data_IF_599194212721
#
_entry.id   IF_599194212721
#
_cell.length_a   1.000
_cell.length_b   1.000
_cell.length_c   1.000
_cell.angle_alpha   90.00
_cell.angle_beta   90.00
_cell.angle_gamma   90.00
#
_symmetry.space_group_name_H-M   'P 1'
#
loop_
_entity.id
_entity.type
_entity.pdbx_description
1 polymer ?
#
# COMPACT_ATOMS: atom_id res chain seq x y z
N UNK A 1 -11.45 -12.15 5.77
CA UNK A 1 -11.50 -10.94 5.10
C UNK A 1 -11.91 -11.09 3.85
N UNK A 2 -13.15 -10.22 3.32
CA UNK A 2 -13.65 -10.48 2.01
C UNK A 2 -12.58 -9.66 1.19
N UNK A 3 -11.88 -10.53 0.54
CA UNK A 3 -10.76 -9.90 -0.26
C UNK A 3 -11.80 -9.73 -1.28
N UNK A 4 -11.75 -8.72 -2.65
CA UNK A 4 -11.87 -8.59 -3.56
C UNK A 4 -10.72 -8.36 -4.92
N UNK A 5 -10.97 -8.84 -6.12
CA UNK A 5 -10.16 -8.50 -7.44
C UNK A 5 -11.24 -7.46 -8.45
N UNK A 6 -10.30 -6.21 -8.39
CA UNK A 6 -10.54 -5.32 -9.07
C UNK A 6 -9.88 -5.66 -10.77
N UNK A 7 -10.27 -5.12 -11.88
CA UNK A 7 -10.21 -4.89 -12.71
C UNK A 7 -8.47 -4.54 -13.10
N UNK A 8 -8.43 -4.55 -14.19
CA UNK A 8 -7.31 -3.93 -14.63
C UNK A 8 -7.62 -2.31 -14.74
N UNK A 9 -9.02 -2.23 -15.10
CA UNK A 9 -8.64 -0.55 -15.34
C UNK A 9 -9.46 -0.16 -13.92
N UNK A 10 -10.18 -0.41 -13.28
CA UNK A 10 -10.35 -0.09 -12.03
C UNK A 10 -9.31 0.41 -10.91
N UNK A 11 -7.93 -0.51 -10.95
CA UNK A 11 -6.58 -0.66 -10.27
C UNK A 11 -6.10 0.48 -11.25
N UNK A 12 -5.62 0.99 -12.80
CA UNK A 12 -5.30 1.76 -13.43
C UNK A 12 -6.17 3.46 -13.01
N UNK A 13 -7.40 3.57 -12.66
CA UNK A 13 -7.92 4.56 -12.21
C UNK A 13 -7.42 4.50 -10.69
N UNK A 14 -7.26 3.91 -9.87
CA UNK A 14 -6.65 4.17 -8.66
C UNK A 14 -5.08 4.68 -8.89
N UNK A 15 -4.51 4.18 -9.60
CA UNK A 15 -3.06 4.58 -9.00
C UNK A 15 -2.62 5.85 -9.76
N UNK A 16 -3.87 6.27 -10.91
CA UNK A 16 -3.65 7.51 -11.63
C UNK A 16 -3.62 8.38 -10.57
N UNK A 17 -5.16 8.11 -9.55
CA UNK A 17 -5.46 9.28 -8.45
C UNK A 17 -4.62 9.31 -7.43
N UNK A 18 -3.62 8.00 -6.95
CA UNK A 18 -2.69 8.01 -6.31
C UNK A 18 -1.37 9.10 -6.63
N UNK A 19 -1.51 8.63 -8.25
CA UNK A 19 -0.03 9.56 -8.81
C UNK A 19 -0.08 11.18 -8.53
N UNK A 20 -1.44 11.36 -8.97
CA UNK A 20 -1.91 12.84 -9.21
C UNK A 20 -1.84 13.30 -7.68
N UNK A 21 -1.86 13.02 -6.68
CA UNK A 21 -2.10 13.21 -5.06
C UNK A 21 -0.17 13.36 -4.67
N UNK A 22 0.49 12.08 -5.22
CA UNK A 22 1.79 12.66 -4.77
C UNK A 22 2.59 13.85 -4.80
N UNK A 23 2.27 15.05 -5.67
CA UNK A 23 3.00 15.77 -5.79
C UNK A 23 2.14 17.49 -4.69
N UNK A 24 1.14 16.44 -4.52
CA UNK A 24 0.43 17.54 -3.54
C UNK A 24 0.57 16.93 -2.10
N UNK A 25 2.29 17.12 -1.78
CA UNK A 25 2.75 16.47 -0.32
C UNK A 25 1.71 16.28 0.92
N UNK A 26 0.79 18.18 1.27
CA UNK A 26 -0.16 18.08 2.04
C UNK A 26 -1.01 16.89 2.02
N UNK A 27 -1.72 16.60 0.97
CA UNK A 27 -2.38 15.61 0.70
C UNK A 27 -1.78 14.21 0.76
N UNK A 28 -0.76 13.84 1.63
CA UNK A 28 -0.04 12.71 1.55
C UNK A 28 0.02 12.64 3.09
N UNK A 29 -0.37 11.35 3.83
CA UNK A 29 -0.38 10.97 4.84
C UNK A 29 0.02 9.69 5.25
N UNK A 30 1.11 9.06 5.95
CA UNK A 30 2.06 8.21 6.05
C UNK A 30 1.18 7.63 7.54
N UNK A 31 0.92 6.86 7.73
CA UNK A 31 0.08 5.93 9.13
C UNK A 31 1.50 5.61 9.41
N UNK A 32 1.81 6.32 10.77
CA UNK A 32 3.14 6.18 11.73
C UNK A 32 2.98 6.14 12.90
N UNK A 33 1.78 6.44 13.34
CA UNK A 33 1.17 6.41 14.74
C UNK A 33 1.07 5.49 15.72
N UNK A 34 1.83 5.40 17.09
CA UNK A 34 2.08 4.50 17.54
C UNK A 34 0.53 3.50 17.63
N UNK A 35 0.36 2.16 17.58
CA UNK A 35 -0.61 1.43 18.03
C UNK A 35 -0.92 1.51 19.18
N UNK A 36 -2.34 0.78 20.15
CA UNK A 36 -2.85 0.89 21.49
C UNK A 36 -2.03 0.18 21.85
N UNK A 37 -1.60 -0.43 23.03
CA UNK A 37 -1.13 -1.72 23.55
C UNK A 37 0.03 -2.33 22.83
N UNK A 38 0.99 -1.81 22.99
CA UNK A 38 1.96 -1.93 22.56
C UNK A 38 2.37 -2.79 21.09
N UNK A 39 1.33 -2.35 20.30
CA UNK A 39 1.24 -3.04 19.13
C UNK A 39 2.26 -2.43 18.15
N UNK A 40 3.46 -3.31 17.82
CA UNK A 40 4.10 -2.25 16.51
C UNK A 40 4.08 -1.87 15.15
N UNK A 41 4.12 -0.57 15.05
CA UNK A 41 3.80 -0.02 13.70
C UNK A 41 4.97 -0.40 12.40
N UNK A 42 4.90 -1.36 11.85
CA UNK A 42 5.45 -1.99 11.29
C UNK A 42 6.35 -0.94 10.20
N UNK A 43 5.57 -0.20 9.43
CA UNK A 43 5.55 1.16 8.53
C UNK A 43 7.27 1.58 9.23
N UNK A 44 6.78 2.33 10.55
CA UNK A 44 7.28 3.39 12.16
C UNK A 44 8.92 2.02 11.83
N UNK A 45 8.75 1.26 12.31
CA UNK A 45 10.00 0.64 12.50
C UNK A 45 10.64 0.32 10.91
N UNK A 46 9.97 -0.10 9.89
CA UNK A 46 10.96 0.17 9.39
C UNK A 46 11.72 1.04 8.39
N UNK A 47 10.60 2.07 8.81
CA UNK A 47 11.48 3.58 8.56
C UNK A 47 13.01 3.81 9.29
N UNK A 48 12.30 3.76 10.26
CA UNK A 48 13.14 4.04 11.35
C UNK A 48 15.12 2.80 11.56
N UNK A 49 14.63 1.76 10.92
CA UNK A 49 15.81 0.79 10.94
C UNK A 49 16.30 1.22 9.69
N UNK A 50 16.22 1.84 8.34
CA UNK A 50 16.30 1.66 7.21
C UNK A 50 16.51 3.28 6.79
N UNK A 51 16.05 3.96 7.40
CA UNK A 51 16.39 5.49 7.24
C UNK A 51 15.56 5.98 5.83
N UNK A 52 14.86 5.25 5.66
CA UNK A 52 13.93 5.60 4.32
C UNK A 52 13.26 6.74 5.02
N UNK A 53 13.19 7.97 4.38
CA UNK A 53 11.65 9.27 4.31
C UNK A 53 10.37 9.09 3.70
N UNK A 54 9.56 9.96 3.87
CA UNK A 54 8.39 9.94 3.16
C UNK A 54 8.53 10.23 1.61
N UNK A 55 9.47 10.77 0.75
CA UNK A 55 10.09 11.34 -0.15
C UNK A 55 10.96 9.63 -1.11
N UNK A 56 11.33 8.92 -0.09
CA UNK A 56 11.82 7.42 -0.66
C UNK A 56 10.19 6.80 -0.84
N UNK A 57 9.60 6.38 -0.02
CA UNK A 57 8.24 6.25 -0.21
C UNK A 57 7.48 6.67 -1.45
N UNK A 58 7.02 7.74 -1.29
CA UNK A 58 6.68 8.58 -2.77
C UNK A 58 6.99 8.56 -3.90
N UNK A 59 8.68 8.07 -4.16
CA UNK A 59 9.67 7.58 -5.22
C UNK A 59 8.95 5.92 -5.81
N UNK A 60 8.92 5.09 -4.18
CA UNK A 60 8.24 3.70 -4.65
C UNK A 60 6.72 3.73 -5.18
N UNK A 61 5.64 4.61 -4.72
CA UNK A 61 4.62 4.90 -5.19
C UNK A 61 4.81 5.51 -6.37
N UNK A 62 4.85 6.07 -6.99
CA UNK A 62 5.17 6.82 -8.12
C UNK A 62 4.93 5.52 -9.27
N UNK A 63 6.16 4.61 -9.20
CA UNK A 63 6.67 3.73 -9.88
C UNK A 63 5.45 2.47 -10.10
N UNK A 64 3.96 2.50 -8.79
CA UNK A 64 3.74 1.25 -9.02
C UNK A 64 2.73 1.24 -10.41
N UNK A 65 2.58 0.27 -10.65
CA UNK A 65 1.55 -0.18 -12.24
C UNK A 65 0.75 -1.19 -11.73
N UNK A 66 -0.20 -1.63 -12.74
CA UNK A 66 -1.27 -2.71 -12.31
C UNK A 66 -0.83 -3.74 -11.86
N UNK A 67 0.27 -4.46 -12.31
CA UNK A 67 1.09 -5.78 -12.53
C UNK A 67 0.87 -5.81 -10.74
N UNK A 68 1.70 -4.83 -9.91
CA UNK A 68 2.18 -4.93 -8.20
C UNK A 68 0.63 -5.30 -7.82
N UNK A 69 -0.79 -4.90 -8.30
CA UNK A 69 -1.71 -4.81 -7.50
C UNK A 69 -1.93 -6.55 -7.03
N UNK A 70 -2.41 -7.12 -5.88
CA UNK A 70 -2.98 -8.32 -5.16
C UNK A 70 -4.27 -8.21 -4.93
N UNK A 71 -4.87 -7.69 -4.16
CA UNK A 71 -6.30 -7.36 -3.95
C UNK A 71 -6.91 -5.89 -3.19
N UNK A 72 -7.90 -5.68 -3.32
CA UNK A 72 -8.53 -5.09 -2.30
C UNK A 72 -9.67 -5.77 -1.11
N UNK A 73 -9.42 -4.96 0.16
CA UNK A 73 -10.19 -5.81 0.71
C UNK A 73 -10.88 -4.30 1.43
N UNK A 74 -12.10 -4.95 2.62
CA UNK A 74 -12.70 -3.98 3.18
C UNK A 74 -11.73 -3.70 4.66
N UNK A 75 -11.93 -2.11 5.15
CA UNK A 75 -11.12 -1.56 6.13
C UNK A 75 -11.85 -1.70 7.36
N UNK A 76 -11.45 -2.93 8.83
CA UNK A 76 -11.57 -3.53 9.22
C UNK A 76 -11.58 -2.27 10.48
N UNK A 77 -11.56 -1.12 10.55
CA UNK A 77 -11.10 0.03 11.01
C UNK A 77 -12.88 0.65 11.93
N UNK A 78 -13.40 0.10 12.41
CA UNK A 78 -14.77 1.35 12.91
C UNK A 78 -15.42 2.65 12.42
N UNK A 79 -13.88 3.35 12.75
CA UNK A 79 -14.00 4.52 11.93
C UNK A 79 -13.79 4.90 10.35
N UNK A 80 -13.65 3.91 10.00
CA UNK A 80 -13.75 3.92 7.94
C UNK A 80 -14.79 2.41 7.27
N UNK A 81 -15.78 1.95 8.46
CA UNK A 81 -16.99 1.62 7.70
C UNK A 81 -17.41 1.88 6.28
N UNK A 82 -17.04 0.50 5.38
CA UNK A 82 -17.55 0.54 4.13
C UNK A 82 -16.51 1.15 3.27
N UNK A 83 -15.49 1.67 3.58
CA UNK A 83 -13.85 2.29 2.88
C UNK A 83 -13.26 0.90 2.70
N UNK A 84 -12.70 1.04 1.40
CA UNK A 84 -11.81 -0.39 1.00
C UNK A 84 -10.19 0.23 1.23
N UNK A 85 -9.33 -0.81 1.41
CA UNK A 85 -8.07 -0.69 1.29
C UNK A 85 -7.05 -1.36 -0.52
N UNK A 86 -6.22 -0.63 -0.66
CA UNK A 86 -5.27 -1.16 -1.72
C UNK A 86 -4.20 -1.71 -1.47
N UNK A 87 -4.03 -3.62 -2.19
CA UNK A 87 -2.92 -4.28 -1.44
C UNK A 87 -2.00 -3.85 -2.62
N UNK A 88 -0.90 -3.47 -2.43
CA UNK A 88 0.12 -4.17 -3.50
C UNK A 88 1.37 -4.70 -3.14
N UNK A 89 2.25 -5.17 -3.81
CA UNK A 89 3.57 -5.97 -3.68
C UNK A 89 4.60 -5.58 -5.03
N UNK A 90 5.65 -5.07 -4.59
CA UNK A 90 6.59 -5.27 -5.42
C UNK A 90 8.02 -5.66 -4.70
N UNK A 91 8.86 -6.02 -5.72
CA UNK A 91 10.20 -6.28 -5.39
C UNK A 91 10.98 -5.18 -5.76
N UNK A 92 11.62 -4.60 -4.66
CA UNK A 92 12.38 -3.15 -5.28
C UNK A 92 13.58 -3.17 -3.91
N UNK A 93 14.76 -3.07 -4.59
CA UNK A 93 16.12 -2.82 -4.09
C UNK A 93 15.99 -0.98 -3.04
N UNK A 94 15.74 -1.25 -1.66
CA UNK A 94 15.64 -0.59 -0.76
C UNK A 94 16.65 -0.17 0.56
N UNK A 95 17.92 0.85 -0.06
CA UNK A 95 18.97 0.59 1.16
C UNK A 95 20.11 -0.67 0.48
N UNK A 96 20.13 -0.95 -0.22
CA UNK A 96 21.53 -1.69 -0.65
C UNK A 96 20.57 -3.16 -0.41
N UNK A 97 19.44 -3.41 -0.30
CA UNK A 97 18.76 -4.48 -0.59
C UNK A 97 17.53 -4.88 -1.41
N UNK A 98 17.93 -6.31 -1.74
CA UNK A 98 16.37 -5.99 -2.63
C UNK A 98 15.02 -6.90 -1.88
N UNK A 99 13.90 -6.24 -1.30
CA UNK A 99 12.89 -6.42 -0.79
C UNK A 99 11.53 -6.76 -1.31
N UNK A 100 10.92 -8.07 -0.91
CA UNK A 100 9.64 -8.23 -1.46
C UNK A 100 8.76 -7.21 -0.46
N UNK A 101 8.37 -5.95 -1.08
CA UNK A 101 7.66 -4.98 -0.22
C UNK A 101 5.90 -5.13 -0.25
N UNK A 102 5.39 -5.30 1.33
CA UNK A 102 4.36 -5.05 1.26
C UNK A 102 3.91 -3.90 1.44
N UNK A 103 2.79 -3.36 0.78
CA UNK A 103 2.33 -1.80 0.60
C UNK A 103 0.48 -1.58 0.51
N UNK A 104 0.35 -0.62 0.96
CA UNK A 104 -1.12 -0.65 1.79
C UNK A 104 -1.45 0.64 1.59
N UNK A 105 -2.30 0.58 0.51
CA UNK A 105 -2.77 2.36 0.56
C UNK A 105 -4.28 2.53 0.48
N UNK A 106 -4.79 4.01 0.41
CA UNK A 106 -6.16 4.55 0.99
C UNK A 106 -6.18 5.49 0.30
N UNK A 107 -7.67 6.24 -0.48
CA UNK A 107 -7.65 7.32 -0.59
C UNK A 107 -8.95 7.35 0.19
N UNK A 108 -9.08 8.43 0.83
CA UNK A 108 -10.12 8.87 1.74
C UNK A 108 -10.23 10.07 0.76
N UNK A 109 -11.73 9.88 0.29
CA UNK A 109 -12.89 11.14 -0.27
C UNK A 109 -13.51 12.01 0.69
N UNK A 110 -12.64 13.02 1.22
CA UNK A 110 -13.55 14.17 1.91
C UNK A 110 -13.65 15.13 1.44
N UNK A 111 -13.91 16.50 1.74
CA UNK A 111 -14.31 17.51 1.05
C UNK A 111 -12.32 17.65 0.10
N UNK A 112 -11.74 17.36 0.01
CA UNK A 112 -10.33 16.74 -1.09
C UNK A 112 -10.41 15.58 -0.59
N UNK A 113 -9.40 14.96 -2.02
CA UNK A 113 -8.86 13.58 -1.73
C UNK A 113 -7.58 13.32 -1.24
N UNK A 114 -7.33 13.07 -0.02
CA UNK A 114 -6.25 12.36 0.88
C UNK A 114 -5.74 10.99 0.61
N UNK A 115 -4.03 10.60 0.05
CA UNK A 115 -3.53 9.93 -0.07
C UNK A 115 -3.16 9.47 1.58
N UNK A 116 -3.30 8.19 2.30
CA UNK A 116 -3.43 7.86 3.22
C UNK A 116 -2.45 6.19 3.20
N UNK A 117 -1.33 6.35 3.40
CA UNK A 117 -0.03 5.50 3.48
C UNK A 117 -0.41 4.43 4.39
N UNK A 118 -1.24 3.55 4.20
CA UNK A 118 -1.42 2.78 5.52
C UNK A 118 -0.65 2.02 6.20
N UNK A 119 0.36 0.89 5.25
CA UNK A 119 1.23 0.10 5.68
C UNK A 119 2.36 0.41 4.54
N UNK A 120 3.34 0.46 4.63
CA UNK A 120 5.13 0.32 3.70
C UNK A 120 6.15 -0.40 4.39
N UNK A 121 6.56 -2.35 4.10
CA UNK A 121 7.48 -2.56 5.15
C UNK A 121 7.87 -3.94 3.89
N UNK A 122 9.06 -4.39 4.17
CA UNK A 122 9.17 -5.64 3.44
C UNK A 122 8.12 -6.84 4.21
N UNK A 123 7.67 -7.46 3.41
CA UNK A 123 7.00 -8.70 3.71
C UNK A 123 7.28 -9.39 4.73
N UNK A 124 6.94 -10.10 5.47
CA UNK A 124 7.04 -11.22 6.63
C UNK A 124 6.01 -12.23 6.85
N UNK A 125 5.91 -13.06 5.69
CA UNK A 125 5.11 -13.85 5.98
C UNK A 125 5.63 -15.12 6.76
N UNK A 126 4.51 -15.65 7.70
CA UNK A 126 4.80 -16.56 8.52
C UNK A 126 4.86 -17.83 7.80
N UNK A 127 4.57 -18.10 6.72
CA UNK A 127 4.34 -19.43 6.01
C UNK A 127 4.40 -18.60 4.46
N UNK A 128 5.08 -19.79 3.63
CA UNK A 128 4.82 -19.23 2.22
C UNK A 128 3.25 -19.07 1.83
N UNK A 129 2.80 -19.80 2.47
CA UNK A 129 0.80 -19.34 1.98
C UNK A 129 1.23 -18.41 1.99
N UNK A 130 1.17 -17.27 2.61
CA UNK A 130 0.90 -15.72 3.38
C UNK A 130 1.16 -14.80 2.31
N UNK A 131 2.41 -15.29 1.81
CA UNK A 131 2.79 -14.34 0.98
C UNK A 131 1.91 -13.61 0.05
N UNK A 132 2.54 -12.38 -0.90
CA UNK A 132 1.50 -11.59 -1.45
C UNK A 132 2.13 -12.20 -2.91
N UNK A 133 0.59 -12.69 -3.49
CA UNK A 133 1.05 -13.28 -4.90
C UNK A 133 0.61 -11.51 -5.78
N UNK A 134 2.45 -11.64 -6.18
CA UNK A 134 2.61 -10.71 -7.24
C UNK A 134 3.48 -11.20 -7.94
N UNK A 135 3.83 -10.90 -9.61
CA UNK A 135 2.77 -9.85 -10.52
C UNK A 135 1.55 -10.24 -10.29
N UNK A 136 0.59 -9.64 -10.02
CA UNK A 136 -0.66 -9.82 -10.65
C UNK A 136 -1.07 -10.39 -12.34
N UNK A 137 -1.13 -11.60 -12.41
CA UNK A 137 -1.54 -12.52 -12.98
C UNK A 137 -2.73 -12.66 -12.85
N UNK A 138 -3.25 -11.61 -13.79
CA UNK A 138 -4.98 -11.74 -14.44
C UNK A 138 -5.15 -13.39 -14.78
N UNK A 139 -6.11 -13.92 -14.40
CA UNK A 139 -6.50 -15.34 -15.05
C UNK A 139 -7.82 -15.02 -15.80
N UNK A 140 -8.00 -14.45 -16.52
CA UNK A 140 -8.91 -14.06 -17.27
C UNK A 140 -8.51 -12.98 -18.30
N UNK A 141 -7.69 -13.43 -19.28
CA UNK A 141 -7.91 -13.15 -20.88
C UNK A 141 -9.02 -13.36 -21.32
N UNK A 142 -9.39 -12.80 -21.78
CA UNK A 142 -11.05 -12.52 -22.55
C UNK A 142 -11.12 -14.00 -23.56
#
# INVERSE_FOLDING_TARGET
>A
MAEYQCTREEVQQFLNRVKALIPQKDKVTINISPWKGHKVNKTLTYMTETGIGLEDILNVLYKLQVCHYSYTADDRNIHFKGQQVWIFGLRKNIVDKDEDLYIKLKILTTEEDILLIMSFHPENPGCDEQRLQFPYKNTKEI
#
